data_IF_864922467306
#
_entry.id   IF_864922467306
#
_cell.length_a   1.000
_cell.length_b   1.000
_cell.length_c   1.000
_cell.angle_alpha   90.00
_cell.angle_beta   90.00
_cell.angle_gamma   90.00
#
_symmetry.space_group_name_H-M   'P 1'
#
loop_
_entity.id
_entity.type
_entity.pdbx_description
1 polymer ?
#
# COMPACT_ATOMS: atom_id res chain seq x y z
N UNK A 1 31.07 -27.72 3.72
CA UNK A 1 30.33 -25.96 4.69
C UNK A 1 29.45 -25.54 4.14
N UNK A 2 29.31 -25.08 2.29
CA UNK A 2 28.15 -24.38 2.08
C UNK A 2 26.29 -24.80 2.54
N UNK A 3 26.74 -26.81 2.35
CA UNK A 3 25.22 -26.81 3.06
C UNK A 3 24.99 -26.67 4.18
N UNK A 4 25.74 -26.69 5.35
CA UNK A 4 25.84 -26.69 6.57
C UNK A 4 25.06 -24.95 7.16
N UNK A 5 25.50 -24.04 6.43
CA UNK A 5 25.14 -22.30 6.34
C UNK A 5 24.07 -22.36 5.54
N UNK A 6 23.45 -23.18 4.36
CA UNK A 6 22.49 -22.91 3.79
C UNK A 6 20.89 -23.66 4.77
N UNK A 7 21.58 -24.39 5.15
CA UNK A 7 20.91 -25.33 6.38
C UNK A 7 20.52 -24.43 7.28
N UNK A 8 21.11 -23.62 8.37
CA UNK A 8 20.83 -22.59 9.40
C UNK A 8 20.51 -21.82 8.77
N UNK A 9 20.29 -20.97 7.11
CA UNK A 9 20.04 -19.57 7.22
C UNK A 9 18.17 -20.19 6.85
N UNK A 10 18.37 -21.64 6.43
CA UNK A 10 16.75 -21.50 5.85
C UNK A 10 15.79 -21.88 7.14
N UNK A 11 16.83 -22.65 8.23
CA UNK A 11 15.88 -22.77 10.22
C UNK A 11 15.86 -21.27 10.64
N UNK A 12 16.58 -20.18 10.41
CA UNK A 12 16.38 -19.21 11.28
C UNK A 12 15.09 -18.12 10.03
N UNK A 13 15.59 -18.12 8.84
CA UNK A 13 14.70 -17.07 8.20
C UNK A 13 14.02 -17.43 6.95
N UNK A 14 13.45 -18.43 7.27
CA UNK A 14 12.31 -19.39 6.23
C UNK A 14 10.93 -18.48 6.74
N UNK A 15 10.57 -18.02 7.65
CA UNK A 15 9.69 -17.04 8.37
C UNK A 15 9.35 -16.11 7.82
N UNK A 16 10.48 -15.39 6.99
CA UNK A 16 9.96 -14.28 6.97
C UNK A 16 10.58 -13.44 5.20
N UNK A 17 11.47 -14.82 4.60
CA UNK A 17 12.02 -15.47 3.07
C UNK A 17 10.65 -14.87 2.24
N UNK A 18 9.28 -14.81 2.73
CA UNK A 18 8.38 -14.43 1.45
C UNK A 18 7.88 -13.49 1.45
N UNK A 19 8.25 -12.30 2.90
CA UNK A 19 7.98 -11.37 3.14
C UNK A 19 8.49 -10.25 1.66
N UNK A 20 7.58 -9.43 1.48
CA UNK A 20 7.95 -7.92 0.46
C UNK A 20 7.75 -6.70 1.14
N UNK A 21 7.26 -6.71 2.36
CA UNK A 21 6.90 -5.40 2.89
C UNK A 21 7.03 -5.54 4.94
N UNK A 22 7.14 -4.63 5.32
CA UNK A 22 7.27 -4.91 6.84
C UNK A 22 5.65 -5.19 7.16
N UNK A 23 6.08 -6.02 7.99
CA UNK A 23 4.13 -6.46 8.58
C UNK A 23 3.65 -4.97 9.42
N UNK A 24 2.20 -5.25 9.30
CA UNK A 24 1.23 -4.01 9.99
C UNK A 24 0.99 -4.19 11.19
N UNK A 25 1.33 -5.36 12.09
CA UNK A 25 1.18 -5.61 13.36
C UNK A 25 2.19 -6.55 13.41
N UNK A 26 2.92 -7.16 14.75
CA UNK A 26 3.29 -7.84 15.47
C UNK A 26 2.81 -9.11 16.51
N UNK A 27 3.02 -9.89 16.66
CA UNK A 27 2.44 -10.83 17.64
C UNK A 27 3.72 -11.62 18.59
N UNK A 28 3.94 -11.33 19.96
CA UNK A 28 5.10 -11.96 20.14
C UNK A 28 4.73 -12.75 22.00
N UNK A 29 5.38 -13.83 21.95
CA UNK A 29 4.91 -14.70 22.68
C UNK A 29 5.44 -14.73 23.84
N UNK A 30 6.44 -14.19 24.22
CA UNK A 30 7.28 -14.08 25.41
C UNK A 30 7.72 -12.72 25.58
N UNK A 31 7.53 -11.75 25.85
CA UNK A 31 8.07 -10.05 26.19
C UNK A 31 9.37 -10.42 26.35
N UNK A 32 9.61 -10.91 27.48
CA UNK A 32 10.94 -10.96 28.47
C UNK A 32 12.11 -11.91 27.48
N UNK A 33 11.55 -12.71 27.03
CA UNK A 33 12.28 -13.43 26.21
C UNK A 33 13.25 -12.53 24.54
N UNK A 34 12.04 -12.05 23.84
CA UNK A 34 11.92 -11.04 22.93
C UNK A 34 11.82 -9.85 23.06
N UNK A 35 12.60 -8.99 23.78
CA UNK A 35 12.73 -7.44 24.26
C UNK A 35 13.04 -6.64 22.89
N UNK A 36 14.02 -7.31 22.29
CA UNK A 36 14.48 -7.04 21.00
C UNK A 36 13.29 -6.88 19.49
N UNK A 37 12.62 -7.85 19.47
CA UNK A 37 11.26 -7.53 18.84
C UNK A 37 10.73 -6.61 19.55
N UNK A 38 10.45 -6.26 20.08
CA UNK A 38 9.41 -5.27 21.06
C UNK A 38 9.77 -4.33 20.82
N UNK A 39 11.08 -3.87 20.82
CA UNK A 39 12.04 -2.68 21.08
C UNK A 39 11.95 -2.07 19.24
N UNK A 40 12.43 -3.27 18.51
CA UNK A 40 12.18 -3.11 16.58
C UNK A 40 10.98 -2.68 16.18
N UNK A 41 10.25 -3.24 16.94
CA UNK A 41 8.62 -3.27 16.23
C UNK A 41 7.88 -1.55 17.06
N UNK A 42 8.50 -0.96 18.44
CA UNK A 42 8.56 0.35 18.42
C UNK A 42 8.66 1.06 17.93
N UNK A 43 9.87 1.38 17.71
CA UNK A 43 10.93 2.20 16.46
C UNK A 43 10.43 2.46 15.14
N UNK A 44 9.62 1.22 14.40
CA UNK A 44 8.96 1.16 13.30
C UNK A 44 7.73 1.58 13.38
N UNK A 45 6.93 1.48 14.38
CA UNK A 45 6.13 2.08 14.81
C UNK A 45 4.88 1.02 14.31
N UNK A 46 5.13 -0.23 14.59
CA UNK A 46 4.68 -1.21 14.42
C UNK A 46 3.94 -1.64 15.31
N UNK A 47 2.08 -1.93 15.35
CA UNK A 47 1.29 -2.34 16.41
C UNK A 47 1.66 -3.55 17.19
N UNK A 48 1.93 -3.77 18.92
CA UNK A 48 2.29 -5.18 18.86
C UNK A 48 1.10 -5.61 19.95
N UNK A 49 0.99 -7.32 19.49
CA UNK A 49 -0.28 -7.88 20.32
C UNK A 49 1.15 -9.00 21.35
N UNK A 50 0.74 -8.85 22.74
CA UNK A 50 1.64 -10.13 22.98
C UNK A 50 1.26 -10.36 24.12
N UNK A 51 1.87 -11.93 24.61
CA UNK A 51 1.75 -12.64 26.23
C UNK A 51 2.32 -11.99 27.03
N UNK A 52 1.98 -11.70 28.14
CA UNK A 52 1.90 -11.36 29.18
C UNK A 52 2.19 -12.05 30.86
N UNK A 53 3.29 -12.67 30.84
CA UNK A 53 2.93 -13.38 32.04
C UNK A 53 3.98 -12.26 33.21
N UNK A 54 3.86 -12.88 34.25
CA UNK A 54 3.89 -12.18 35.77
C UNK A 54 5.18 -11.22 35.88
N UNK A 55 5.96 -11.91 34.99
CA UNK A 55 7.63 -11.18 34.99
C UNK A 55 7.85 -10.18 33.68
N UNK A 56 6.37 -9.79 33.02
CA UNK A 56 6.52 -9.32 31.26
C UNK A 56 6.25 -7.83 31.69
N UNK A 57 6.78 -7.01 31.19
CA UNK A 57 6.37 -5.42 31.16
C UNK A 57 4.89 -5.41 30.14
N UNK A 58 4.24 -4.94 30.80
CA UNK A 58 2.82 -4.21 29.69
C UNK A 58 3.11 -3.09 28.64
N UNK A 59 3.33 -2.55 29.53
CA UNK A 59 3.69 -0.99 29.14
C UNK A 59 3.97 -0.95 27.78
N UNK A 60 5.39 -1.23 27.28
CA UNK A 60 5.67 -1.41 25.73
C UNK A 60 4.56 -1.90 24.79
N UNK A 61 3.39 -2.46 24.95
CA UNK A 61 2.80 -3.34 24.53
C UNK A 61 1.66 -2.69 24.08
N UNK A 62 0.84 -2.75 23.03
CA UNK A 62 -0.54 -1.75 22.62
C UNK A 62 -1.11 -2.70 22.98
N UNK A 63 -1.46 -4.10 22.36
CA UNK A 63 -2.52 -4.67 23.25
C UNK A 63 -2.23 -6.39 23.86
N UNK A 64 -1.66 -5.85 25.34
CA UNK A 64 -0.96 -6.77 26.43
C UNK A 64 -2.32 -7.91 27.07
N UNK A 65 -1.97 -9.33 26.33
CA UNK A 65 -2.66 -10.31 27.05
C UNK A 65 -1.93 -10.72 28.17
N UNK A 66 -2.46 -11.27 28.99
CA UNK A 66 -2.32 -12.03 30.50
C UNK A 66 -2.52 -13.30 30.20
N UNK A 67 -1.26 -13.86 30.15
CA UNK A 67 -1.60 -15.66 30.32
C UNK A 67 0.09 -16.11 30.68
N UNK A 68 -0.04 -17.05 30.72
CA UNK A 68 1.21 -18.14 31.00
C UNK A 68 2.14 -18.23 29.77
N UNK A 69 3.43 -18.21 29.65
CA UNK A 69 4.19 -18.32 28.42
C UNK A 69 4.95 -18.98 28.40
N UNK A 70 5.62 -19.79 29.73
CA UNK A 70 6.57 -21.09 29.52
C UNK A 70 5.37 -22.41 29.30
N UNK A 71 4.23 -22.34 29.59
CA UNK A 71 3.63 -23.67 29.49
C UNK A 71 2.42 -23.68 27.81
N UNK A 72 3.40 -25.28 27.63
CA UNK A 72 3.00 -25.44 26.04
C UNK A 72 1.99 -25.25 25.93
N UNK A 73 0.86 -26.14 26.99
CA UNK A 73 -0.52 -26.07 26.36
C UNK A 73 -1.36 -24.69 26.34
N UNK A 74 -0.62 -24.16 27.32
CA UNK A 74 -1.16 -22.04 27.49
C UNK A 74 -0.91 -21.76 26.38
N UNK A 75 0.26 -21.31 25.47
CA UNK A 75 0.58 -20.84 24.14
C UNK A 75 0.06 -21.65 23.26
N UNK A 76 -0.20 -23.00 22.83
CA UNK A 76 -0.99 -23.46 21.99
C UNK A 76 -2.72 -22.94 21.76
N UNK A 77 -3.10 -23.01 23.37
CA UNK A 77 -4.69 -22.69 22.94
C UNK A 77 -4.59 -20.99 22.58
N UNK A 78 -3.77 -20.19 22.72
CA UNK A 78 -3.60 -18.62 22.76
C UNK A 78 -3.96 -19.00 21.36
N UNK A 79 -2.46 -19.07 20.92
CA UNK A 79 -2.31 -19.15 19.49
C UNK A 79 -3.37 -20.17 18.22
N UNK A 80 -3.86 -21.02 18.68
CA UNK A 80 -5.13 -21.30 18.05
C UNK A 80 -6.20 -20.62 17.92
N UNK A 81 -6.31 -19.35 19.16
CA UNK A 81 -6.95 -18.07 18.88
C UNK A 81 -6.77 -17.30 18.51
N UNK A 82 -5.57 -16.79 18.02
CA UNK A 82 -4.95 -15.61 17.18
C UNK A 82 -5.17 -16.38 15.93
N UNK A 83 -5.20 -17.52 15.86
CA UNK A 83 -5.24 -17.76 14.18
C UNK A 83 -6.87 -17.83 13.88
N UNK A 84 -8.03 -18.46 14.87
CA UNK A 84 -9.11 -18.58 14.22
C UNK A 84 -9.80 -17.13 14.55
N UNK A 85 -9.39 -16.06 15.24
CA UNK A 85 -9.76 -14.85 15.22
C UNK A 85 -9.09 -14.04 14.11
N UNK A 86 -7.83 -14.39 13.06
CA UNK A 86 -7.33 -13.68 12.14
C UNK A 86 -7.96 -14.16 10.94
N UNK A 87 -8.50 -15.35 10.69
CA UNK A 87 -9.10 -16.17 10.03
C UNK A 87 -10.78 -15.12 9.88
N UNK A 88 -11.33 -15.29 11.02
CA UNK A 88 -12.30 -14.96 11.26
C UNK A 88 -12.62 -13.65 10.82
N UNK A 89 -11.51 -12.37 10.72
CA UNK A 89 -11.39 -11.25 10.76
C UNK A 89 -10.96 -10.91 9.02
N UNK A 90 -10.07 -11.98 8.48
CA UNK A 90 -10.02 -11.64 6.80
C UNK A 90 -10.64 -11.94 6.10
N UNK A 91 -11.91 -13.09 6.72
CA UNK A 91 -13.09 -13.07 5.58
C UNK A 91 -14.18 -12.06 5.67
N UNK A 92 -14.93 -11.34 7.23
CA UNK A 92 -14.90 -10.34 6.90
C UNK A 92 -14.59 -9.30 6.32
N UNK A 93 -12.87 -8.81 6.50
CA UNK A 93 -11.91 -7.51 5.71
C UNK A 93 -12.44 -8.21 4.26
N UNK A 94 -12.58 -9.21 3.61
CA UNK A 94 -12.61 -9.72 2.21
C UNK A 94 -14.70 -9.07 1.69
N UNK A 95 -15.04 -9.43 2.88
CA UNK A 95 -16.69 -9.20 2.72
C UNK A 95 -16.79 -7.57 2.22
N UNK A 96 -16.33 -6.50 3.09
CA UNK A 96 -16.56 -5.27 3.27
C UNK A 96 -15.48 -4.40 2.22
N UNK A 97 -14.44 -5.26 1.91
CA UNK A 97 -13.85 -4.79 0.73
C UNK A 97 -14.97 -4.87 -0.07
N UNK A 98 -15.56 -6.05 -1.02
CA UNK A 98 -16.45 -6.43 -2.18
C UNK A 98 -17.74 -5.40 -1.99
N UNK A 99 -18.12 -5.19 -0.49
CA UNK A 99 -19.71 -4.47 -1.01
C UNK A 99 -18.81 -2.83 -0.92
N UNK A 100 -17.80 -2.56 -0.30
CA UNK A 100 -17.52 -1.36 -0.75
C UNK A 100 -17.03 -0.79 -2.03
N UNK A 101 -16.43 -1.65 -2.65
CA UNK A 101 -16.02 -1.88 -4.15
C UNK A 101 -17.42 -1.89 -4.65
N UNK A 102 -18.44 -2.44 -4.64
CA UNK A 102 -19.69 -2.60 -5.31
C UNK A 102 -20.67 -1.15 -5.14
N UNK A 103 -20.35 -0.34 -3.68
CA UNK A 103 -20.78 0.66 -3.29
C UNK A 103 -20.13 1.91 -4.16
N UNK A 104 -19.24 2.01 -4.36
CA UNK A 104 -18.23 2.85 -5.15
C UNK A 104 -18.57 2.99 -6.68
N UNK A 105 -18.30 1.37 -7.14
CA UNK A 105 -18.96 1.59 -8.07
C UNK A 105 -20.39 1.57 -8.86
N UNK A 106 -21.14 1.54 -7.87
CA UNK A 106 -22.92 2.41 -8.07
C UNK A 106 -23.22 4.00 -8.28
N UNK A 107 -21.64 4.36 -6.64
CA UNK A 107 -21.94 5.96 -6.99
C UNK A 107 -21.32 6.41 -8.29
N UNK A 108 -20.21 5.94 -8.67
CA UNK A 108 -20.00 5.67 -10.34
C UNK A 108 -20.92 6.03 -10.82
N UNK A 109 -21.65 4.95 -10.65
CA UNK A 109 -22.76 5.16 -12.35
C UNK A 109 -23.68 6.09 -12.09
N UNK A 110 -23.86 6.40 -10.72
CA UNK A 110 -25.10 7.50 -10.21
C UNK A 110 -24.87 8.89 -11.04
N UNK A 111 -23.15 8.83 -10.79
CA UNK A 111 -22.58 10.13 -11.36
C UNK A 111 -22.59 10.62 -12.75
N UNK A 112 -22.41 9.38 -13.44
CA UNK A 112 -22.26 9.51 -14.85
C UNK A 112 -23.71 9.79 -15.50
N UNK A 113 -24.77 8.83 -14.73
CA UNK A 113 -25.94 8.92 -15.30
C UNK A 113 -26.12 10.65 -14.93
N UNK A 114 -25.87 11.20 -13.88
CA UNK A 114 -26.68 13.15 -13.43
C UNK A 114 -25.66 13.60 -14.12
N UNK A 115 -24.38 13.09 -14.85
CA UNK A 115 -23.70 14.15 -16.04
C UNK A 115 -24.01 14.06 -17.34
N UNK A 116 -24.98 12.73 -17.63
CA UNK A 116 -25.33 12.81 -18.79
C UNK A 116 -26.72 13.06 -18.87
N UNK A 117 -27.60 12.92 -17.80
CA UNK A 117 -28.92 13.99 -18.26
C UNK A 117 -29.04 15.51 -18.03
N UNK A 118 -27.95 15.92 -17.03
CA UNK A 118 -27.53 17.27 -17.19
C UNK A 118 -26.61 17.97 -18.46
N UNK A 119 -26.15 16.99 -19.69
CA UNK A 119 -25.64 17.44 -20.77
C UNK A 119 -27.10 17.21 -21.86
N UNK A 120 -28.37 16.39 -21.46
CA UNK A 120 -29.14 16.19 -22.21
C UNK A 120 -30.44 17.60 -22.48
N UNK A 121 -30.52 18.34 -21.02
CA UNK A 121 -31.06 19.59 -20.51
C UNK A 121 -30.55 21.07 -21.14
N UNK A 122 -29.42 20.62 -22.19
CA UNK A 122 -29.09 22.14 -22.22
C UNK A 122 -30.47 22.64 -23.72
N UNK A 123 -30.55 23.42 -24.42
CA UNK A 123 -31.18 23.96 -24.98
C UNK A 123 -31.04 24.08 -26.27
N UNK A 124 -31.11 23.17 -27.35
CA UNK A 124 -30.72 23.23 -28.85
C UNK A 124 -31.23 24.50 -29.57
N UNK A 125 -30.47 25.69 -29.35
CA UNK A 125 -30.98 27.20 -30.00
C UNK A 125 -29.97 28.10 -30.24
N UNK A 126 -29.43 27.96 -32.41
CA UNK A 126 -29.59 29.40 -32.73
C UNK A 126 -27.76 29.31 -33.30
N UNK A 127 -27.51 29.14 -34.39
CA UNK A 127 -26.58 29.75 -35.52
C UNK A 127 -26.94 30.96 -36.30
N UNK A 128 -25.35 31.61 -35.52
CA UNK A 128 -25.21 33.09 -36.99
C UNK A 128 -23.82 32.73 -36.78
N UNK A 129 -23.20 32.88 -38.39
CA UNK A 129 -22.72 33.80 -39.11
C UNK A 129 -21.49 34.26 -38.83
N UNK A 130 -20.31 34.04 -39.06
CA UNK A 130 -19.31 35.13 -39.42
C UNK A 130 -19.07 36.04 -40.59
N UNK A 131 -18.29 36.63 -39.95
CA UNK A 131 -17.99 38.05 -41.31
C UNK A 131 -16.84 38.42 -41.36
N UNK A 132 -16.18 38.11 -42.38
CA UNK A 132 -14.93 38.16 -43.38
C UNK A 132 -15.29 39.74 -43.66
N UNK A 133 -13.92 40.49 -44.09
CA UNK A 133 -13.03 41.39 -44.34
C UNK A 133 -11.33 41.42 -44.13
N UNK A 134 -10.79 40.47 -44.82
CA UNK A 134 -10.19 41.26 -46.24
C UNK A 134 -9.23 42.61 -46.18
N UNK A 135 -8.16 42.93 -46.63
CA UNK A 135 -6.70 42.64 -47.24
C UNK A 135 -5.64 43.52 -46.39
N UNK A 136 -4.58 42.69 -46.49
CA UNK A 136 -3.08 43.24 -46.98
C UNK A 136 -2.35 44.81 -47.11
N UNK A 137 -1.02 44.44 -47.35
CA UNK A 137 0.33 43.73 -47.23
C UNK A 137 1.40 44.33 -46.31
N UNK A 138 2.37 43.82 -45.70
CA UNK A 138 3.77 44.31 -45.57
C UNK A 138 4.44 42.92 -46.22
N UNK A 139 5.66 43.11 -47.32
CA UNK A 139 6.46 42.12 -47.65
C UNK A 139 8.05 42.19 -46.72
N UNK A 140 8.71 41.13 -47.05
CA UNK A 140 10.15 41.13 -46.53
C UNK A 140 10.48 40.39 -45.14
N UNK A 141 11.09 39.26 -44.91
CA UNK A 141 12.40 38.31 -44.94
C UNK A 141 11.72 37.08 -45.22
N UNK A 142 12.16 36.71 -46.31
CA UNK A 142 12.38 35.14 -46.38
C UNK A 142 13.42 34.56 -46.09
N UNK A 143 13.57 32.71 -45.61
CA UNK A 143 14.58 32.31 -45.96
C UNK A 143 15.40 31.89 -44.74
N UNK A 144 15.19 30.88 -43.91
CA UNK A 144 15.92 30.31 -43.25
C UNK A 144 15.82 28.74 -43.09
N UNK A 145 15.13 27.74 -43.68
CA UNK A 145 15.04 26.25 -43.66
C UNK A 145 16.04 25.83 -44.73
N UNK A 146 16.93 24.83 -43.69
CA UNK A 146 18.16 24.00 -44.21
C UNK A 146 19.10 24.33 -43.12
N UNK A 147 19.64 23.26 -42.20
CA UNK A 147 20.46 22.44 -42.63
C UNK A 147 20.75 21.11 -41.39
N UNK A 148 20.05 19.89 -41.51
CA UNK A 148 20.79 18.87 -40.65
C UNK A 148 22.25 18.92 -41.30
N UNK A 149 22.74 17.95 -40.17
CA UNK A 149 23.93 16.77 -39.91
C UNK A 149 24.60 17.43 -38.77
N UNK A 150 25.01 16.08 -38.05
CA UNK A 150 26.14 15.64 -37.29
C UNK A 150 26.45 16.98 -36.00
N UNK A 151 26.72 15.57 -34.51
CA UNK A 151 27.84 14.89 -34.44
C UNK A 151 28.60 15.54 -33.60
N UNK A 152 28.26 16.01 -32.10
CA UNK A 152 30.05 15.15 -31.44
C UNK A 152 29.00 14.71 -30.12
N UNK A 153 29.18 13.85 -30.08
CA UNK A 153 29.77 12.65 -29.12
C UNK A 153 30.65 13.50 -27.91
N UNK A 154 30.53 12.73 -26.58
CA UNK A 154 31.25 13.03 -25.88
C UNK A 154 32.30 14.58 -24.98
N UNK A 155 31.79 15.09 -24.06
CA UNK A 155 32.87 15.20 -22.68
C UNK A 155 31.78 15.16 -21.12
N UNK A 156 31.48 14.32 -21.28
CA UNK A 156 32.77 14.19 -19.52
C UNK A 156 33.51 14.93 -18.46
N UNK A 157 32.97 14.73 -17.29
CA UNK A 157 33.53 14.92 -15.62
C UNK A 157 32.54 16.59 -15.93
N UNK A 158 31.43 16.35 -14.88
CA UNK A 158 31.69 16.34 -13.06
C UNK A 158 30.81 15.26 -12.30
#
# INVERSE_FOLDING_TARGET
>A
MMARNAQRLHRDLDGIATMKRLPAALVVIDVCHDEIAVREAKKLNIPIVAICDTNGNPEPIDYPVAANDDAVKSIKVITDLFCDAILIAKEVYQKQVVEAEQAKAAEAKLKAEEAQDAEEAAPKGQRKQHPRKQDKPKEGDVMGQALAAQEVVANVAE
#
